data_IF_530527507288
#
_entry.id   IF_530527507288
#
_cell.length_a   1.000
_cell.length_b   1.000
_cell.length_c   1.000
_cell.angle_alpha   90.00
_cell.angle_beta   90.00
_cell.angle_gamma   90.00
#
_symmetry.space_group_name_H-M   'P 1'
#
loop_
_entity.id
_entity.type
_entity.pdbx_description
1 polymer ?
#
# COMPACT_ATOMS: atom_id res chain seq x y z
N UNK A 1 9.89 -19.05 1.19
CA UNK A 1 9.78 -18.10 2.55
C UNK A 1 8.73 -17.30 1.94
N UNK A 2 7.16 -17.53 1.88
CA UNK A 2 6.18 -16.59 1.69
C UNK A 2 5.20 -16.12 2.59
N UNK A 3 4.73 -14.53 3.13
CA UNK A 3 4.23 -14.16 3.69
C UNK A 3 5.08 -13.50 4.62
N UNK A 4 5.91 -12.87 4.34
CA UNK A 4 7.16 -12.52 5.79
C UNK A 4 6.36 -11.46 6.98
N UNK A 5 5.64 -10.49 5.96
CA UNK A 5 4.32 -9.43 6.77
C UNK A 5 3.18 -8.87 6.28
N UNK A 6 2.52 -10.06 6.19
CA UNK A 6 1.15 -9.85 6.01
C UNK A 6 0.44 -9.57 7.35
N UNK A 7 0.34 -10.05 8.44
CA UNK A 7 -0.07 -9.87 9.79
C UNK A 7 0.45 -8.15 9.97
N UNK A 8 1.80 -7.79 9.69
CA UNK A 8 2.34 -6.56 10.31
C UNK A 8 1.30 -5.16 9.34
N UNK A 9 1.44 -5.35 8.06
CA UNK A 9 1.07 -4.97 6.82
C UNK A 9 -1.16 -4.79 7.48
N UNK A 10 -0.98 -5.77 7.46
CA UNK A 10 -2.60 -6.04 8.28
C UNK A 10 -3.13 -5.50 9.32
N UNK A 11 -2.18 -4.92 10.42
CA UNK A 11 -2.86 -4.33 11.44
C UNK A 11 -2.33 -2.53 10.77
N UNK A 12 -0.97 -2.53 10.30
CA UNK A 12 -1.74 -1.00 10.07
C UNK A 12 -2.83 -0.54 9.03
N UNK A 13 -3.30 -1.22 7.96
CA UNK A 13 -4.74 -1.32 7.28
C UNK A 13 -6.05 -1.06 8.12
N UNK A 14 -6.10 -1.95 9.22
CA UNK A 14 -7.07 -1.74 10.64
C UNK A 14 -6.66 -0.57 11.40
N UNK A 15 -5.91 -0.67 11.72
CA UNK A 15 -5.66 0.76 12.36
C UNK A 15 -5.69 1.71 11.77
N UNK A 16 -5.87 2.20 10.14
CA UNK A 16 -5.85 3.39 10.06
C UNK A 16 -7.23 3.35 9.24
N UNK A 17 -8.10 2.23 9.08
CA UNK A 17 -9.15 2.15 8.97
C UNK A 17 -10.40 2.82 10.26
N UNK A 18 -11.90 3.27 9.88
CA UNK A 18 -12.94 3.87 10.82
C UNK A 18 -13.41 3.00 11.73
N UNK A 19 -13.86 3.09 12.50
CA UNK A 19 -15.36 2.27 12.85
C UNK A 19 -16.45 2.76 11.87
N UNK A 20 -17.22 1.36 12.50
CA UNK A 20 -18.97 1.67 11.77
C UNK A 20 -19.13 2.51 11.22
N UNK A 21 -19.67 3.10 9.77
CA UNK A 21 -19.97 4.21 9.06
C UNK A 21 -21.19 4.21 7.99
N UNK A 22 -22.37 4.78 8.15
CA UNK A 22 -24.11 4.53 7.91
C UNK A 22 -24.37 6.22 6.73
N UNK A 23 -23.11 6.94 6.85
CA UNK A 23 -23.38 8.11 5.78
C UNK A 23 -24.09 7.80 4.77
N UNK A 24 -25.28 8.51 4.44
CA UNK A 24 -26.17 8.09 3.36
C UNK A 24 -25.78 8.61 2.10
N UNK A 25 -24.74 9.73 2.34
CA UNK A 25 -23.44 10.43 1.25
C UNK A 25 -22.76 9.30 1.29
N UNK A 26 -21.93 8.66 1.43
CA UNK A 26 -20.95 7.24 1.10
C UNK A 26 -21.90 6.59 0.16
N UNK A 27 -20.84 6.76 -1.15
CA UNK A 27 -21.56 5.16 -1.76
C UNK A 27 -21.36 4.17 -1.17
N UNK A 28 -19.89 3.96 -0.52
CA UNK A 28 -19.63 2.63 0.11
C UNK A 28 -20.36 2.05 0.85
N UNK A 29 -21.30 3.01 1.69
CA UNK A 29 -22.36 2.30 2.61
C UNK A 29 -23.47 1.34 2.16
N UNK A 30 -23.72 1.97 0.74
CA UNK A 30 -24.81 1.29 -0.35
C UNK A 30 -24.60 -0.13 -0.86
N UNK A 31 -25.28 -1.02 -0.46
CA UNK A 31 -25.49 -2.25 -1.71
C UNK A 31 -26.43 -1.95 -2.90
N UNK A 32 -26.02 -2.17 -3.68
CA UNK A 32 -26.65 -2.43 -5.24
C UNK A 32 -27.43 -2.61 -5.51
N UNK A 33 -28.56 -2.50 -5.92
CA UNK A 33 -29.67 -3.42 -6.63
C UNK A 33 -29.15 -4.42 -7.66
N UNK A 34 -29.99 -5.50 -7.70
CA UNK A 34 -29.89 -6.06 -8.93
C UNK A 34 -29.44 -5.61 -10.29
N UNK A 35 -29.72 -4.19 -10.63
CA UNK A 35 -29.93 -3.30 -11.65
C UNK A 35 -27.98 -2.16 -11.56
N UNK A 36 -27.95 -2.74 -10.52
CA UNK A 36 -26.47 -1.76 -9.88
C UNK A 36 -26.35 -0.29 -9.18
N UNK A 37 -28.48 0.16 -9.18
CA UNK A 37 -28.49 1.09 -8.90
C UNK A 37 -28.45 1.21 -6.98
N UNK A 38 -28.18 2.29 -6.59
CA UNK A 38 -28.32 2.56 -4.80
C UNK A 38 -29.07 1.62 -4.04
N UNK A 39 -29.44 0.81 -3.36
CA UNK A 39 -30.49 -0.23 -3.26
C UNK A 39 -30.32 0.04 -1.51
N UNK A 40 -29.78 -0.99 -0.55
CA UNK A 40 -29.87 -0.90 0.85
C UNK A 40 -28.60 0.11 1.47
N UNK A 41 -28.96 0.66 2.44
CA UNK A 41 -27.93 1.05 2.96
C UNK A 41 -27.47 0.44 4.30
N UNK A 42 -26.86 -0.48 4.09
CA UNK A 42 -25.63 -1.14 5.13
C UNK A 42 -24.70 -1.04 5.92
N UNK A 43 -23.90 -0.01 5.30
CA UNK A 43 -22.95 1.08 5.99
C UNK A 43 -21.94 0.12 5.29
N UNK A 44 -20.30 0.76 6.45
CA UNK A 44 -19.21 -0.09 5.72
C UNK A 44 -18.42 0.07 7.52
N UNK A 45 -17.47 -0.82 7.23
CA UNK A 45 -16.94 -1.02 8.44
C UNK A 45 -15.38 -1.61 8.19
N UNK A 46 -14.41 -1.13 9.11
CA UNK A 46 -12.78 -1.30 8.61
C UNK A 46 -12.44 -1.02 7.32
N UNK A 47 -13.07 0.09 6.83
CA UNK A 47 -12.72 -0.11 5.25
C UNK A 47 -13.91 -0.88 4.16
N UNK A 48 -13.99 -2.42 4.56
CA UNK A 48 -15.26 -2.84 4.02
C UNK A 48 -16.41 -2.47 3.54
N UNK A 49 -16.95 -2.26 2.29
CA UNK A 49 -18.04 -1.58 2.04
C UNK A 49 -19.05 -2.78 2.15
N UNK A 50 -20.29 -2.45 1.65
CA UNK A 50 -21.53 -3.23 1.99
C UNK A 50 -21.53 -4.20 0.82
N UNK A 51 -20.76 -3.40 -0.74
CA UNK A 51 -20.52 -4.72 -1.67
C UNK A 51 -19.59 -6.08 -1.70
N UNK A 52 -18.69 -4.76 -0.80
CA UNK A 52 -17.80 -6.23 -0.76
C UNK A 52 -17.96 -7.27 0.53
N UNK A 53 -18.55 -6.53 1.40
CA UNK A 53 -19.04 -7.91 2.32
C UNK A 53 -20.23 -8.64 1.86
N UNK A 54 -20.76 -7.97 1.08
CA UNK A 54 -22.38 -8.84 0.27
C UNK A 54 -21.54 -9.73 -0.74
N UNK A 55 -20.79 -9.37 -1.51
CA UNK A 55 -19.94 -10.04 -2.03
C UNK A 55 -18.81 -11.41 -1.95
N UNK A 56 -18.77 -11.42 -0.74
CA UNK A 56 -17.74 -12.26 0.21
C UNK A 56 -18.59 -13.59 0.93
N UNK A 57 -20.20 -13.14 1.59
CA UNK A 57 -21.12 -13.46 1.69
C UNK A 57 -22.02 -14.40 1.00
N UNK A 58 -21.68 -14.30 -0.32
CA UNK A 58 -22.52 -15.16 -1.50
C UNK A 58 -22.58 -16.48 -1.01
N UNK A 59 -24.01 -16.91 -1.02
CA UNK A 59 -25.13 -16.58 -1.59
C UNK A 59 -26.51 -16.08 -0.53
N UNK A 60 -25.16 -15.87 0.75
CA UNK A 60 -26.24 -15.55 1.81
C UNK A 60 -26.11 -13.44 1.63
N UNK A 61 -27.47 -13.08 2.12
CA UNK A 61 -27.47 -11.67 2.40
C UNK A 61 -26.75 -11.21 3.22
N UNK A 62 -26.52 -9.76 2.81
CA UNK A 62 -25.31 -8.76 3.98
C UNK A 62 -26.76 -8.29 4.87
N UNK A 63 -26.77 -7.88 5.90
CA UNK A 63 -27.68 -6.74 6.73
C UNK A 63 -26.69 -6.01 7.68
N UNK A 64 -26.98 -4.66 8.39
CA UNK A 64 -26.80 -3.56 8.78
C UNK A 64 -25.61 -4.33 10.08
N UNK A 65 -26.44 -5.42 10.61
CA UNK A 65 -25.91 -6.04 11.96
C UNK A 65 -24.40 -6.90 11.31
N UNK A 66 -24.98 -7.44 10.46
CA UNK A 66 -23.36 -8.50 10.04
C UNK A 66 -22.18 -7.44 9.19
N UNK A 67 -22.29 -5.94 9.49
CA UNK A 67 -21.36 -4.82 8.94
C UNK A 67 -21.13 -4.53 10.08
N UNK A 68 -21.99 -4.07 11.10
CA UNK A 68 -21.64 -3.51 12.78
C UNK A 68 -20.85 -4.37 13.08
N UNK A 69 -21.20 -6.11 13.36
CA UNK A 69 -20.29 -7.05 13.88
C UNK A 69 -19.23 -7.49 12.85
N UNK A 70 -18.67 -6.81 11.68
CA UNK A 70 -17.81 -7.75 11.19
C UNK A 70 -16.59 -8.12 11.59
N UNK A 71 -16.38 -9.70 12.28
CA UNK A 71 -15.16 -10.02 12.82
C UNK A 71 -14.18 -9.58 12.04
N UNK A 72 -12.94 -9.84 13.08
CA UNK A 72 -11.71 -9.91 12.19
C UNK A 72 -11.20 -10.94 11.37
N UNK A 73 -11.67 -11.95 11.78
CA UNK A 73 -11.19 -13.70 10.98
C UNK A 73 -12.05 -12.92 9.48
N UNK A 74 -12.97 -12.69 9.19
CA UNK A 74 -13.54 -12.13 7.97
C UNK A 74 -13.45 -11.23 7.45
N UNK A 75 -12.94 -9.95 8.11
CA UNK A 75 -11.88 -9.03 7.56
C UNK A 75 -10.22 -9.46 7.04
N UNK A 76 -9.30 -10.38 7.72
CA UNK A 76 -8.60 -10.64 7.92
C UNK A 76 -8.78 -11.62 6.43
N UNK A 77 -9.74 -12.48 6.12
CA UNK A 77 -9.91 -13.09 5.20
C UNK A 77 -10.25 -12.59 3.71
N UNK A 78 -10.87 -11.23 4.04
CA UNK A 78 -11.16 -10.61 2.94
C UNK A 78 -9.97 -10.06 2.39
N UNK A 79 -9.11 -9.08 3.33
CA UNK A 79 -7.81 -8.43 2.85
C UNK A 79 -7.16 -9.02 2.36
N UNK A 80 -6.73 -10.36 2.39
CA UNK A 80 -6.11 -11.44 2.13
C UNK A 80 -6.48 -11.60 0.65
N UNK A 81 -7.76 -12.27 0.51
CA UNK A 81 -7.71 -12.91 -0.85
C UNK A 81 -8.22 -12.02 -1.86
N UNK A 82 -8.51 -10.55 -1.48
CA UNK A 82 -9.06 -9.17 -2.23
C UNK A 82 -8.47 -7.99 -2.84
N UNK A 83 -7.02 -8.51 -1.87
CA UNK A 83 -6.06 -7.28 -2.14
C UNK A 83 -4.60 -7.78 -1.99
N UNK A 84 -4.10 -8.47 -0.77
CA UNK A 84 -2.79 -9.29 -0.39
C UNK A 84 -2.15 -9.99 -1.75
N UNK A 85 -3.34 -11.25 -1.84
CA UNK A 85 -3.28 -12.28 -3.08
C UNK A 85 -3.15 -11.66 -4.26
N UNK A 86 -4.02 -10.60 -4.87
CA UNK A 86 -4.12 -9.94 -5.81
C UNK A 86 -3.00 -9.06 -6.23
N UNK A 87 -2.38 -8.47 -5.53
CA UNK A 87 -1.31 -7.55 -5.40
C UNK A 87 0.13 -8.77 -5.26
N UNK A 88 -0.35 -10.14 -5.20
CA UNK A 88 1.41 -10.65 -4.86
C UNK A 88 2.14 -9.70 -3.76
N UNK A 89 1.27 -9.60 -2.77
CA UNK A 89 2.61 -9.17 -1.70
C UNK A 89 3.28 -10.03 -1.44
N UNK A 90 2.95 -10.96 -1.02
CA UNK A 90 4.20 -11.99 -0.46
C UNK A 90 5.49 -12.21 -1.44
N UNK A 91 5.26 -11.63 -2.59
CA UNK A 91 6.67 -11.74 -3.42
C UNK A 91 7.36 -10.69 -3.42
N UNK A 92 6.87 -8.98 -2.82
CA UNK A 92 7.29 -7.99 -2.76
C UNK A 92 8.10 -7.74 -1.94
N UNK A 93 9.39 -6.97 -1.82
CA UNK A 93 9.96 -6.77 -0.70
C UNK A 93 9.49 -5.91 0.35
N UNK A 94 9.87 -6.57 1.81
CA UNK A 94 9.78 -5.72 2.86
C UNK A 94 9.20 -4.11 2.58
N UNK A 95 8.06 -3.87 3.28
CA UNK A 95 7.64 -2.40 3.29
C UNK A 95 7.07 -1.83 2.12
N UNK A 96 8.00 -2.73 0.73
CA UNK A 96 6.69 -2.30 -0.48
C UNK A 96 5.55 -2.92 -0.72
N UNK A 97 5.72 -4.55 0.23
CA UNK A 97 4.51 -4.95 0.54
C UNK A 97 3.75 -4.12 1.18
N UNK A 98 3.76 -3.21 2.10
CA UNK A 98 2.69 -2.34 2.84
C UNK A 98 2.08 -1.49 1.95
N UNK A 99 3.17 -0.43 1.18
CA UNK A 99 3.13 0.47 0.17
C UNK A 99 1.95 0.21 -0.90
N UNK A 100 2.25 -1.34 -1.61
CA UNK A 100 1.13 -1.51 -2.22
C UNK A 100 -0.35 -1.78 -1.70
N UNK A 101 0.00 -2.58 -0.31
CA UNK A 101 -1.31 -3.15 -0.01
C UNK A 101 -2.36 -2.36 0.36
N UNK A 102 -2.02 -1.47 1.23
CA UNK A 102 -3.07 -0.37 1.92
C UNK A 102 -2.80 0.52 0.73
N UNK A 103 -2.44 1.21 -0.01
CA UNK A 103 -2.50 2.20 -1.07
C UNK A 103 -3.97 1.17 -2.22
N UNK A 104 -3.52 -0.15 -2.27
CA UNK A 104 -4.58 -0.76 -2.97
C UNK A 104 -6.04 -1.18 -2.45
N UNK A 105 -5.90 -1.00 -0.94
CA UNK A 105 -6.97 -0.82 0.17
C UNK A 105 -7.81 -0.09 -0.33
N UNK A 106 -7.13 1.21 -0.52
CA UNK A 106 -7.62 3.00 -0.12
C UNK A 106 -8.36 2.80 -2.00
N UNK A 107 -7.30 3.05 -3.15
CA UNK A 107 -7.63 2.85 -4.17
C UNK A 107 -7.81 1.94 -5.30
N UNK A 108 -7.82 0.55 -4.65
CA UNK A 108 -8.40 -0.40 -5.88
C UNK A 108 -6.73 -1.48 -6.09
N UNK A 109 -6.99 -2.31 -6.38
CA UNK A 109 -5.61 -3.24 -6.65
C UNK A 109 -5.27 -2.90 -7.69
N UNK A 110 -5.99 -2.69 -8.84
CA UNK A 110 -5.51 -2.41 -10.18
C UNK A 110 -5.27 -1.17 -10.53
N UNK A 111 -5.40 0.10 -9.27
CA UNK A 111 -4.79 1.08 -9.52
C UNK A 111 -3.41 0.94 -8.52
N UNK A 112 -3.34 0.00 -7.93
CA UNK A 112 -1.93 0.73 -6.96
C UNK A 112 -1.07 -0.50 -7.63
N UNK A 113 -1.17 -1.39 -8.15
CA UNK A 113 -0.62 -2.76 -9.10
C UNK A 113 -0.07 -1.91 -10.14
N UNK A 114 -0.81 -0.63 -11.08
CA UNK A 114 -0.41 0.08 -12.11
C UNK A 114 0.18 0.91 -11.61
N UNK A 115 0.91 1.58 -10.55
CA UNK A 115 1.11 2.97 -9.89
C UNK A 115 3.00 1.87 -9.52
N UNK A 116 2.90 0.55 -9.19
CA UNK A 116 4.37 -0.07 -9.45
C UNK A 116 4.45 -0.36 -10.81
N UNK A 117 3.62 -0.63 -11.41
CA UNK A 117 3.81 -1.27 -12.78
C UNK A 117 5.29 -0.01 -13.67
N UNK A 118 4.29 1.23 -13.37
CA UNK A 118 4.87 2.62 -13.85
C UNK A 118 6.36 3.07 -12.69
N UNK A 119 6.27 2.50 -11.97
CA UNK A 119 7.65 2.78 -11.20
C UNK A 119 8.58 2.01 -12.29
N UNK A 120 8.67 0.84 -12.07
CA UNK A 120 9.46 -0.11 -12.53
C UNK A 120 9.14 -0.31 -14.22
N UNK A 121 8.92 0.77 -15.00
CA UNK A 121 8.98 0.92 -16.07
C UNK A 121 8.73 -0.35 -17.29
N UNK A 122 7.26 -1.26 -17.11
CA UNK A 122 6.40 -1.81 -17.48
C UNK A 122 5.35 -1.59 -18.00
N UNK A 123 4.54 -2.27 -18.65
CA UNK A 123 3.38 -2.17 -19.15
C UNK A 123 2.52 -2.09 -17.88
N UNK A 124 1.79 -0.86 -17.88
CA UNK A 124 0.87 -1.00 -16.66
C UNK A 124 -0.54 -1.39 -16.48
N UNK A 125 -0.89 -3.13 -17.04
CA UNK A 125 -2.24 -3.50 -16.96
C UNK A 125 -2.87 -3.51 -16.17
N UNK A 126 -2.49 -3.57 -14.97
CA UNK A 126 -2.83 -3.48 -13.59
C UNK A 126 -2.87 -4.95 -12.70
N UNK A 127 -2.03 -6.09 -13.19
CA UNK A 127 -2.16 -6.65 -12.75
C UNK A 127 -0.20 -7.28 -12.73
N UNK A 128 -0.04 -7.82 -10.88
CA UNK A 128 1.48 -7.78 -10.72
C UNK A 128 2.01 -9.50 -11.06
N UNK A 129 2.48 -9.26 -12.45
CA UNK A 129 2.97 -10.52 -13.15
C UNK A 129 4.33 -10.97 -13.14
N UNK A 130 5.01 -11.89 -13.84
CA UNK A 130 5.95 -12.44 -13.49
C UNK A 130 7.10 -10.80 -14.29
N UNK A 131 6.57 -10.76 -15.35
CA UNK A 131 7.15 -9.13 -15.65
C UNK A 131 7.36 -8.08 -14.85
N UNK A 132 6.76 -8.03 -13.70
CA UNK A 132 6.51 -6.95 -13.05
C UNK A 132 7.86 -7.25 -11.82
N UNK A 133 7.64 -8.57 -11.33
CA UNK A 133 8.38 -8.92 -10.49
C UNK A 133 9.93 -8.82 -11.01
N UNK A 134 10.43 -9.28 -12.50
CA UNK A 134 11.21 -9.50 -13.10
C UNK A 134 11.74 -7.58 -12.70
N UNK A 135 11.22 -6.99 -13.51
CA UNK A 135 11.46 -5.67 -13.91
C UNK A 135 11.99 -5.24 -12.25
N UNK A 136 11.26 -5.48 -11.14
CA UNK A 136 10.99 -4.86 -9.84
C UNK A 136 12.68 -5.67 -9.15
N UNK A 137 13.15 -6.63 -9.36
CA UNK A 137 14.28 -7.28 -9.26
C UNK A 137 15.70 -7.22 -9.78
N UNK A 138 15.60 -6.08 -11.38
CA UNK A 138 16.06 -5.67 -11.91
C UNK A 138 16.68 -4.22 -11.74
N UNK A 139 16.01 -3.67 -10.70
CA UNK A 139 16.01 -2.61 -10.60
C UNK A 139 16.95 -1.83 -9.82
N UNK A 140 17.93 -0.36 -10.50
CA UNK A 140 19.33 -0.30 -9.19
C UNK A 140 18.59 1.55 -9.15
N UNK A 141 19.63 1.89 -8.21
CA UNK A 141 19.43 3.33 -7.66
C UNK A 141 19.12 4.40 -9.03
N UNK A 142 20.05 4.00 -10.31
CA UNK A 142 20.06 5.12 -11.17
C UNK A 142 18.55 5.56 -12.03
N UNK A 143 17.89 4.14 -11.72
CA UNK A 143 16.60 4.15 -12.54
C UNK A 143 15.06 4.32 -11.45
N UNK A 144 15.75 4.70 -10.19
CA UNK A 144 14.41 5.10 -8.92
C UNK A 144 14.94 6.42 -8.77
N UNK A 145 16.58 7.02 -8.65
CA UNK A 145 16.22 8.26 -8.10
C UNK A 145 16.25 9.55 -9.06
N UNK A 146 16.15 9.38 -10.45
CA UNK A 146 15.14 10.49 -11.12
C UNK A 146 13.38 10.42 -11.07
N UNK A 147 13.02 9.40 -10.51
CA UNK A 147 11.44 9.49 -9.99
C UNK A 147 10.82 10.22 -8.22
N UNK A 148 12.51 10.42 -7.62
CA UNK A 148 12.08 10.48 -5.67
C UNK A 148 11.85 12.25 -6.60
N UNK A 149 10.75 12.36 -5.25
CA UNK A 149 10.21 13.85 -5.34
C UNK A 149 11.13 14.55 -4.01
N UNK A 150 11.34 16.08 -4.03
CA UNK A 150 12.45 16.34 -3.31
C UNK A 150 11.82 16.53 -1.85
N UNK A 151 10.71 15.87 -1.23
CA UNK A 151 10.48 15.80 0.10
C UNK A 151 10.58 14.45 0.54
N UNK A 152 10.66 13.65 -0.06
CA UNK A 152 11.28 11.98 -0.25
C UNK A 152 12.62 11.88 -0.57
N UNK A 153 13.27 13.07 -0.98
CA UNK A 153 15.14 12.92 -1.30
C UNK A 153 15.29 13.52 0.11
N UNK A 154 14.80 15.01 0.67
CA UNK A 154 15.30 14.91 2.03
C UNK A 154 15.28 14.02 3.15
N UNK A 155 14.57 13.19 3.00
CA UNK A 155 14.30 12.05 3.93
C UNK A 155 15.19 10.93 3.46
N UNK A 156 15.36 10.75 2.39
CA UNK A 156 16.65 9.34 1.74
C UNK A 156 17.86 10.19 2.80
N UNK A 157 18.76 11.47 2.27
CA UNK A 157 19.74 11.68 2.60
C UNK A 157 19.90 11.96 4.43
N UNK A 158 18.69 12.60 4.86
CA UNK A 158 18.67 12.35 6.76
C UNK A 158 18.77 11.05 6.79
N UNK A 159 18.18 9.52 5.95
CA UNK A 159 18.52 8.44 6.40
C UNK A 159 19.80 7.72 6.10
N UNK A 160 20.55 8.57 4.90
CA UNK A 160 21.54 7.87 4.89
C UNK A 160 22.81 8.68 5.65
N UNK A 161 22.68 9.54 6.06
CA UNK A 161 23.40 10.71 6.52
C UNK A 161 23.95 11.63 6.23
N UNK A 162 23.62 12.06 4.72
CA UNK A 162 24.29 12.58 3.98
C UNK A 162 23.36 14.43 3.70
N UNK A 163 24.36 15.44 4.01
CA UNK A 163 23.75 16.32 3.75
C UNK A 163 22.46 17.26 2.22
N UNK A 164 21.78 17.76 2.57
CA UNK A 164 21.13 18.59 1.64
C UNK A 164 21.85 18.74 0.10
N UNK A 165 22.99 19.01 0.34
CA UNK A 165 23.96 19.30 -0.69
C UNK A 165 24.73 17.86 -1.97
N UNK A 166 24.53 16.90 -0.87
CA UNK A 166 24.54 15.93 -2.01
C UNK A 166 23.65 15.54 -3.35
N UNK A 167 22.20 16.56 -3.09
CA UNK A 167 21.40 16.02 -4.10
C UNK A 167 21.17 14.67 -4.30
N UNK A 168 21.05 14.14 -6.02
CA UNK A 168 20.77 12.86 -6.45
C UNK A 168 22.27 12.54 -6.96
N UNK A 169 23.21 12.96 -6.20
CA UNK A 169 24.80 12.77 -6.58
C UNK A 169 25.56 11.39 -6.72
N UNK A 170 26.63 11.35 -6.67
CA UNK A 170 27.64 9.81 -6.73
C UNK A 170 27.89 9.74 -4.78
N UNK A 171 27.52 10.81 -4.22
CA UNK A 171 27.57 9.72 -2.45
C UNK A 171 26.40 9.58 -2.43
N UNK A 172 25.38 9.39 -2.75
CA UNK A 172 23.80 9.32 -2.38
C UNK A 172 23.92 7.67 -3.37
N UNK A 173 24.37 7.62 -4.32
CA UNK A 173 24.83 6.55 -5.46
C UNK A 173 25.55 5.36 -4.58
N UNK A 174 26.96 5.65 -3.90
CA UNK A 174 27.86 4.72 -3.45
C UNK A 174 26.83 4.23 -1.43
N UNK A 175 26.54 5.45 -0.95
CA UNK A 175 25.80 4.73 0.09
C UNK A 175 24.11 3.78 -0.11
N UNK A 176 23.64 4.03 -0.97
CA UNK A 176 23.02 2.88 -1.77
C UNK A 176 23.35 1.62 -1.80
N UNK A 177 24.43 1.81 -2.82
CA UNK A 177 25.13 0.22 -2.95
C UNK A 177 25.41 -0.12 -1.98
N UNK A 178 26.70 0.80 -0.90
CA UNK A 178 27.36 0.38 0.06
C UNK A 178 26.23 -0.50 1.11
N UNK A 179 25.06 0.28 1.36
CA UNK A 179 24.65 -0.20 2.95
C UNK A 179 23.16 -0.66 1.98
N UNK A 180 23.58 -1.77 1.00
CA UNK A 180 21.98 -1.98 0.40
C UNK A 180 20.97 -1.75 1.03
N UNK A 181 20.71 -0.89 0.66
CA UNK A 181 19.33 0.32 1.12
C UNK A 181 18.26 0.13 -0.39
N UNK A 182 18.35 -0.60 -1.11
CA UNK A 182 17.48 -0.44 -2.16
C UNK A 182 16.02 -0.79 -2.08
N UNK A 183 15.82 -1.32 -0.49
CA UNK A 183 14.24 -1.12 -0.05
C UNK A 183 13.82 0.01 0.70
N UNK A 184 14.91 1.09 1.06
CA UNK A 184 14.60 2.72 1.87
C UNK A 184 14.08 3.05 0.18
N UNK A 185 14.73 3.11 -1.31
CA UNK A 185 14.87 4.17 -1.95
C UNK A 185 13.30 3.75 -2.79
N UNK A 186 13.00 2.43 -2.97
CA UNK A 186 11.75 1.68 -3.71
C UNK A 186 10.39 2.19 -2.51
N UNK A 187 10.64 1.87 -1.48
CA UNK A 187 9.11 2.47 -0.57
C UNK A 187 9.50 4.18 -0.70
N UNK A 188 10.38 4.96 -0.63
CA UNK A 188 10.50 6.40 -0.80
C UNK A 188 9.66 7.15 -2.06
N UNK A 189 10.09 6.41 -3.33
CA UNK A 189 9.80 7.04 -4.75
C UNK A 189 8.10 6.33 -4.79
N UNK A 190 7.94 5.12 -4.37
CA UNK A 190 6.55 4.74 -4.60
C UNK A 190 5.67 5.89 -3.44
N UNK A 191 6.23 6.41 -2.47
CA UNK A 191 5.36 7.14 -1.56
C UNK A 191 5.08 8.74 -2.15
N UNK A 192 6.19 8.58 -2.70
CA UNK A 192 5.96 10.13 -3.98
C UNK A 192 4.80 10.20 -5.39
N UNK A 193 5.12 9.07 -5.85
CA UNK A 193 4.21 8.49 -6.74
C UNK A 193 2.73 8.32 -6.19
N UNK A 194 2.44 8.01 -5.26
CA UNK A 194 1.13 7.78 -4.52
C UNK A 194 0.69 9.19 -3.88
N UNK A 195 1.30 9.76 -3.06
CA UNK A 195 1.09 11.40 -2.69
C UNK A 195 0.18 12.00 -4.23
N UNK A 196 1.21 12.06 -5.20
CA UNK A 196 0.99 12.63 -6.46
C UNK A 196 -0.40 12.39 -7.26
N UNK A 197 -1.05 10.68 -7.20
CA UNK A 197 -2.26 10.08 -7.52
C UNK A 197 -2.79 10.74 -6.45
N UNK A 198 -2.81 10.56 -4.91
CA UNK A 198 -3.70 11.72 -4.16
C UNK A 198 -3.95 12.73 -4.43
N UNK A 199 -3.38 13.79 -4.46
CA UNK A 199 -3.80 14.79 -4.85
C UNK A 199 -4.46 15.12 -6.39
N UNK A 200 -4.15 14.86 -7.44
CA UNK A 200 -5.39 14.96 -8.03
C UNK A 200 -6.73 13.85 -7.89
N UNK A 201 -6.95 13.00 -7.01
CA UNK A 201 -7.84 12.76 -6.60
C UNK A 201 -9.49 13.35 -6.84
N UNK A 202 -9.90 13.09 -7.16
CA UNK A 202 -11.70 13.56 -6.77
C UNK A 202 -12.01 13.52 -5.50
N UNK A 203 -11.99 14.86 -4.37
CA UNK A 203 -12.25 14.80 -3.10
C UNK A 203 -11.12 15.33 -2.26
N UNK A 204 -10.08 15.42 -3.29
CA UNK A 204 -8.35 15.74 -2.30
C UNK A 204 -8.83 16.97 -1.23
N UNK A 205 -9.59 18.50 -2.16
CA UNK A 205 -9.49 19.48 -1.29
C UNK A 205 -10.52 18.99 0.38
N UNK A 206 -11.41 18.15 0.69
CA UNK A 206 -12.13 17.77 1.29
C UNK A 206 -11.79 16.68 2.27
N UNK A 207 -10.72 15.51 1.80
CA UNK A 207 -9.95 14.68 2.51
C UNK A 207 -8.93 14.13 2.25
N UNK A 208 -8.10 15.04 1.80
CA UNK A 208 -6.43 15.02 1.10
C UNK A 208 -6.07 15.16 2.13
N UNK A 209 -5.96 16.07 3.41
CA UNK A 209 -5.38 15.98 4.24
C UNK A 209 -5.25 14.34 5.54
N UNK A 210 -6.32 13.94 5.10
CA UNK A 210 -6.47 12.73 6.04
C UNK A 210 -5.07 11.55 5.12
N UNK A 211 -5.63 11.36 3.64
CA UNK A 211 -4.74 10.73 2.80
C UNK A 211 -3.59 10.83 2.87
N UNK A 212 -2.72 12.48 2.91
CA UNK A 212 -1.27 12.53 3.36
C UNK A 212 -1.14 12.08 4.60
N UNK A 213 -1.59 12.39 5.74
CA UNK A 213 -1.10 11.81 6.89
C UNK A 213 -0.91 10.43 6.70
N UNK A 214 -2.05 9.56 6.22
CA UNK A 214 -2.39 8.23 6.38
C UNK A 214 -0.60 7.60 5.69
N UNK A 215 -0.77 8.20 4.17
CA UNK A 215 0.44 7.85 3.37
C UNK A 215 1.76 8.33 4.64
N UNK A 216 2.12 9.83 5.18
CA UNK A 216 3.28 9.61 5.82
C UNK A 216 3.08 8.78 6.38
N UNK A 217 2.05 8.09 7.64
CA UNK A 217 2.10 6.93 8.89
C UNK A 217 2.53 5.99 7.95
N UNK A 218 2.39 5.61 6.85
CA UNK A 218 2.36 4.40 5.89
C UNK A 218 3.72 4.01 5.83
N UNK A 219 4.67 5.24 5.19
CA UNK A 219 5.55 4.97 4.50
C UNK A 219 6.54 5.32 6.10
N UNK A 220 6.72 5.52 6.85
CA UNK A 220 7.57 5.20 8.30
C UNK A 220 7.25 3.94 8.47
N UNK A 221 5.98 3.43 8.55
CA UNK A 221 5.85 2.07 9.23
C UNK A 221 6.64 1.37 7.94
N UNK A 222 6.15 1.39 6.51
CA UNK A 222 6.98 0.56 5.48
C UNK A 222 8.69 0.27 5.86
N UNK A 223 9.23 1.84 5.65
CA UNK A 223 10.87 1.85 6.09
C UNK A 223 11.27 1.12 7.62
N UNK A 224 10.37 0.83 8.60
CA UNK A 224 10.67 0.46 9.87
C UNK A 224 10.36 -1.23 9.34
N UNK A 225 9.42 -1.53 8.28
CA UNK A 225 9.49 -3.30 7.69
C UNK A 225 10.96 -3.46 7.06
N UNK A 226 11.94 -2.02 6.60
CA UNK A 226 12.57 -2.74 5.71
C UNK A 226 14.29 -2.74 6.63
N UNK A 227 13.75 -2.09 7.45
CA UNK A 227 15.36 -2.03 8.55
C UNK A 227 14.69 -3.39 9.35
N UNK A 228 13.64 -3.75 9.63
CA UNK A 228 13.42 -4.83 10.45
C UNK A 228 14.48 -6.04 9.72
N UNK A 229 13.97 -6.06 8.48
CA UNK A 229 14.45 -7.00 7.53
C UNK A 229 15.15 -6.82 7.26
N UNK A 230 16.50 -6.14 7.00
CA UNK A 230 17.90 -6.29 7.44
C UNK A 230 18.22 -6.37 8.25
N UNK A 231 18.21 -6.72 9.23
CA UNK A 231 18.64 -6.56 10.80
C UNK A 231 18.41 -8.09 10.67
N UNK A 232 17.33 -9.03 10.38
CA UNK A 232 17.27 -10.39 10.10
C UNK A 232 18.48 -11.31 8.61
N UNK A 233 18.75 -10.64 8.17
CA UNK A 233 19.88 -10.85 6.74
C UNK A 233 21.32 -10.52 7.46
N UNK A 234 21.69 -9.61 8.33
CA UNK A 234 22.84 -9.34 8.68
C UNK A 234 22.74 -10.01 10.16
N UNK A 235 22.00 -10.39 11.01
CA UNK A 235 22.14 -10.96 12.46
C UNK A 235 23.25 -12.34 12.21
N UNK A 236 23.56 -12.56 13.37
CA UNK A 236 24.38 -14.17 13.37
C UNK A 236 23.45 -14.98 13.51
N UNK A 237 23.52 -16.08 12.32
CA UNK A 237 23.55 -17.10 12.12
C UNK A 237 23.50 -18.49 13.56
N UNK A 238 22.15 -18.48 14.36
CA UNK A 238 22.42 -19.13 15.37
C UNK A 238 22.34 -20.93 14.69
N UNK A 239 23.22 -21.23 14.83
CA UNK A 239 23.71 -23.08 14.38
C UNK A 239 23.32 -23.48 15.79
#
# INVERSE_FOLDING_TARGET
MTGQNFDACLDFVRTAEGGYSEDPKDLGNWLPDENGRKGVLIGSHYGVSAAMLASWKKPQPVSQDDMRNLDLDTFDAIARSRFWNPLVCSALPAGLDLMVFDFGWNCGVSTSARLLQRMVGVTMDGSIGPQTLSALTQMNASDLLPQIDPDNLATLHARLGLPPSSGIGPEVKRALESQQTMGLLLVLVLSGMQEREYRVQAGFRRWGRGWLARTKRRTETALALVAAARARETGPTMF
#
